data_IF_334123762835
#
_entry.id   IF_334123762835
#
_cell.length_a   1.000
_cell.length_b   1.000
_cell.length_c   1.000
_cell.angle_alpha   90.00
_cell.angle_beta   90.00
_cell.angle_gamma   90.00
#
_symmetry.space_group_name_H-M   'P 1'
#
loop_
_entity.id
_entity.type
_entity.pdbx_description
1 polymer ?
#
# COMPACT_ATOMS: atom_id res chain seq x y z
N UNK A 1 21.01 12.19 -6.42
CA UNK A 1 20.15 13.21 -5.90
C UNK A 1 18.47 12.49 -6.03
N UNK A 2 18.16 12.57 -4.50
CA UNK A 2 16.88 11.72 -4.38
C UNK A 2 15.92 12.56 -5.01
N UNK A 3 15.19 12.32 -5.76
CA UNK A 3 13.68 13.09 -6.28
C UNK A 3 13.07 13.45 -5.38
N UNK A 4 11.84 14.12 -5.57
CA UNK A 4 10.27 14.12 -4.74
C UNK A 4 9.57 13.77 -5.52
N UNK A 5 8.61 13.99 -5.13
CA UNK A 5 7.16 13.86 -5.95
C UNK A 5 6.15 14.50 -5.18
N UNK A 6 4.79 15.04 -5.51
CA UNK A 6 3.88 15.47 -4.75
C UNK A 6 2.83 13.82 -4.91
N UNK A 7 1.93 13.72 -3.55
CA UNK A 7 1.17 12.69 -3.70
C UNK A 7 -0.29 13.21 -3.92
N UNK A 8 -0.49 12.66 -4.92
CA UNK A 8 -2.19 12.62 -5.99
C UNK A 8 -3.14 12.15 -5.20
N UNK A 9 -2.83 12.05 -3.87
CA UNK A 9 -3.58 11.90 -2.67
C UNK A 9 -3.92 12.75 -1.40
N UNK A 10 -3.04 12.84 -1.07
CA UNK A 10 -2.72 13.69 -0.03
C UNK A 10 -2.32 15.15 -0.17
N UNK A 11 -1.58 15.31 -1.12
CA UNK A 11 -0.56 16.70 -1.40
C UNK A 11 0.84 16.64 -0.97
N UNK A 12 1.19 15.58 0.02
CA UNK A 12 2.27 15.95 0.60
C UNK A 12 3.43 15.63 -0.46
N UNK A 13 4.67 16.69 -0.36
CA UNK A 13 5.61 16.16 -0.96
C UNK A 13 6.61 15.52 -0.47
N UNK A 14 7.09 14.28 -1.21
CA UNK A 14 7.39 13.10 -0.38
C UNK A 14 9.23 12.75 -1.41
N UNK A 15 10.04 12.34 -0.57
CA UNK A 15 11.51 12.08 -1.14
C UNK A 15 10.98 10.65 -2.17
N UNK A 16 11.38 10.64 -3.16
CA UNK A 16 11.28 9.35 -4.21
C UNK A 16 12.40 8.24 -3.47
N UNK A 17 13.16 8.64 -2.52
CA UNK A 17 13.70 7.67 -2.14
C UNK A 17 13.29 7.18 -0.94
N UNK A 18 13.53 6.00 -0.25
CA UNK A 18 13.37 5.22 1.12
C UNK A 18 14.77 5.69 1.97
N UNK A 19 14.89 5.50 3.32
CA UNK A 19 15.78 5.72 4.07
C UNK A 19 16.84 5.05 4.15
N UNK A 20 16.57 3.87 3.16
CA UNK A 20 17.90 2.61 2.81
C UNK A 20 17.85 2.74 1.30
N UNK A 21 17.40 4.26 0.22
CA UNK A 21 17.99 4.72 -0.83
C UNK A 21 17.17 3.55 -1.79
N UNK A 22 16.11 2.83 -1.76
CA UNK A 22 15.48 2.26 -2.68
C UNK A 22 14.01 3.44 -3.18
N UNK A 23 13.99 2.68 -4.08
CA UNK A 23 12.73 3.76 -4.68
C UNK A 23 11.52 3.51 -3.91
N UNK A 24 10.85 4.68 -3.66
CA UNK A 24 9.82 4.51 -2.99
C UNK A 24 8.46 4.47 -3.72
N UNK A 25 7.97 3.46 -4.09
CA UNK A 25 6.52 3.18 -4.49
C UNK A 25 5.00 3.95 -3.65
N UNK A 26 4.75 4.35 -2.48
CA UNK A 26 3.59 4.77 -1.60
C UNK A 26 4.26 6.00 -1.03
N UNK A 27 3.20 7.01 -0.89
CA UNK A 27 3.74 8.30 -0.17
C UNK A 27 3.59 7.42 1.51
N UNK A 28 4.54 7.86 2.49
CA UNK A 28 4.70 7.76 3.76
C UNK A 28 3.61 7.57 4.86
N UNK A 29 2.61 8.86 4.35
CA UNK A 29 1.75 9.49 4.93
C UNK A 29 0.49 9.10 5.19
N UNK A 30 0.24 8.53 3.83
CA UNK A 30 -0.83 8.10 3.64
C UNK A 30 -1.23 6.38 2.72
N UNK A 31 0.13 6.20 2.33
CA UNK A 31 0.53 4.38 1.79
C UNK A 31 -0.42 4.85 0.64
N UNK A 32 -1.19 5.58 -0.08
CA UNK A 32 -1.09 5.69 -1.34
C UNK A 32 -0.15 5.46 -2.41
N UNK A 33 -0.26 4.75 -3.42
CA UNK A 33 0.63 5.17 -4.69
C UNK A 33 -0.38 5.09 -6.43
N UNK A 34 0.71 5.78 -7.07
CA UNK A 34 0.39 5.91 -8.60
C UNK A 34 1.20 4.68 -9.31
N UNK A 35 0.11 4.60 -10.50
CA UNK A 35 -0.18 3.15 -11.47
C UNK A 35 1.19 3.57 -12.35
N UNK A 36 2.42 3.52 -11.80
CA UNK A 36 3.55 3.99 -12.93
C UNK A 36 4.36 2.82 -13.74
N UNK A 37 4.08 1.42 -13.09
CA UNK A 37 4.30 0.29 -13.36
C UNK A 37 3.28 -0.84 -13.53
N UNK A 38 3.04 -1.28 -15.07
CA UNK A 38 2.77 -2.43 -15.29
C UNK A 38 3.01 -3.88 -14.95
N UNK A 39 2.53 -4.58 -13.95
CA UNK A 39 3.07 -5.70 -13.34
C UNK A 39 2.30 -7.22 -14.04
N UNK A 40 1.62 -6.78 -15.10
CA UNK A 40 1.22 -7.87 -15.98
C UNK A 40 1.97 -8.48 -16.81
N UNK A 41 2.73 -6.95 -18.09
CA UNK A 41 3.28 -6.99 -18.52
C UNK A 41 4.58 -6.71 -18.75
N UNK A 42 4.69 -5.85 -17.50
CA UNK A 42 5.88 -5.43 -17.45
C UNK A 42 6.41 -3.95 -17.76
N UNK A 43 6.66 -3.52 -16.88
CA UNK A 43 7.66 -1.71 -17.76
C UNK A 43 6.73 -0.81 -17.21
N UNK A 44 6.84 0.73 -17.61
CA UNK A 44 6.07 1.65 -17.51
C UNK A 44 4.06 1.11 -17.65
N UNK A 45 3.67 1.74 -16.74
CA UNK A 45 2.37 2.05 -17.25
C UNK A 45 1.86 3.04 -17.41
N UNK A 46 0.86 2.82 -18.81
CA UNK A 46 0.11 4.21 -18.82
C UNK A 46 -0.93 4.64 -18.16
N UNK A 47 -1.60 3.77 -17.56
CA UNK A 47 -2.81 4.41 -16.22
C UNK A 47 -2.84 5.41 -15.72
N UNK A 48 -1.33 5.22 -14.83
CA UNK A 48 -1.27 6.07 -13.93
C UNK A 48 -2.43 6.80 -13.36
N UNK A 49 -3.19 5.75 -13.18
CA UNK A 49 -4.34 5.73 -12.09
C UNK A 49 -3.81 5.96 -10.50
N UNK A 50 -4.07 6.47 -9.74
CA UNK A 50 -3.84 6.46 -8.03
C UNK A 50 -4.17 4.87 -7.42
N UNK A 51 -3.39 4.63 -6.90
CA UNK A 51 -3.32 3.30 -6.24
C UNK A 51 -3.41 3.19 -4.67
N UNK A 52 -5.11 2.80 -4.31
CA UNK A 52 -5.54 2.51 -2.89
C UNK A 52 -5.00 1.24 -2.10
N UNK A 53 -4.44 1.76 -1.27
CA UNK A 53 -3.70 0.94 -0.12
C UNK A 53 -5.03 -0.06 0.15
N UNK A 54 -4.89 -1.67 0.15
CA UNK A 54 -6.32 -2.27 0.71
C UNK A 54 -5.98 -2.99 1.56
N UNK A 55 -4.75 -3.59 1.71
CA UNK A 55 -4.52 -5.05 2.81
C UNK A 55 -3.08 -4.52 3.17
N UNK A 56 -2.53 -5.14 4.24
CA UNK A 56 -1.26 -5.83 4.41
C UNK A 56 -1.16 -7.13 3.93
N UNK A 57 -0.17 -7.52 4.08
CA UNK A 57 0.37 -9.27 3.76
C UNK A 57 2.06 -9.36 4.44
N UNK A 58 1.70 -10.46 5.22
CA UNK A 58 3.35 -11.03 5.61
C UNK A 58 3.56 -12.10 4.71
N UNK A 59 4.60 -12.07 4.01
CA UNK A 59 5.03 -13.19 3.26
C UNK A 59 5.77 -14.27 4.17
N UNK A 60 6.17 -14.87 3.50
CA UNK A 60 6.73 -16.49 3.91
C UNK A 60 8.33 -16.37 4.86
N UNK A 61 8.73 -15.28 4.04
CA UNK A 61 9.99 -14.79 3.95
C UNK A 61 10.09 -13.94 5.45
N UNK A 62 8.73 -13.68 6.31
CA UNK A 62 8.54 -12.21 6.85
C UNK A 62 8.10 -10.92 6.45
N UNK A 63 8.88 -10.53 5.65
CA UNK A 63 8.82 -9.39 5.34
C UNK A 63 7.19 -9.01 5.16
N UNK A 64 6.78 -8.00 5.31
CA UNK A 64 5.30 -6.84 5.21
C UNK A 64 5.45 -6.06 3.73
N UNK A 65 4.38 -6.52 3.53
CA UNK A 65 4.12 -5.78 2.11
C UNK A 65 2.35 -4.82 2.28
N UNK A 66 2.22 -3.91 1.36
CA UNK A 66 1.12 -2.99 1.35
C UNK A 66 0.74 -3.61 0.02
N UNK A 67 -0.73 -4.28 -0.18
CA UNK A 67 -1.26 -4.55 -1.23
C UNK A 67 -2.16 -2.83 -1.73
N UNK A 68 -2.11 -2.62 -2.81
CA UNK A 68 -2.54 -1.90 -3.80
C UNK A 68 -3.24 -1.97 -4.74
N UNK A 69 -4.87 -1.37 -4.44
CA UNK A 69 -5.50 -1.43 -6.14
C UNK A 69 -5.88 -0.11 -6.69
N UNK A 70 -5.58 -0.40 -8.39
CA UNK A 70 -5.55 0.57 -9.34
C UNK A 70 -6.76 0.46 -8.95
N UNK A 71 -7.41 2.30 -9.11
CA UNK A 71 -8.71 2.80 -8.75
C UNK A 71 -9.22 2.81 -10.29
N UNK A 72 -8.09 2.83 -11.34
CA UNK A 72 -8.70 2.87 -12.64
C UNK A 72 -8.67 1.62 -13.36
N UNK A 73 -8.32 0.90 -13.23
CA UNK A 73 -8.16 -0.55 -14.32
C UNK A 73 -7.70 -2.21 -13.29
N UNK A 74 -8.33 -1.59 -12.05
CA UNK A 74 -8.36 -2.73 -10.68
C UNK A 74 -7.05 -3.52 -10.76
N UNK A 75 -6.03 -3.61 -11.24
CA UNK A 75 -4.64 -4.56 -11.15
C UNK A 75 -4.09 -4.16 -9.43
N UNK A 76 -3.32 -4.84 -9.27
CA UNK A 76 -3.29 -5.45 -7.99
C UNK A 76 -1.62 -5.23 -7.75
N UNK A 77 -1.49 -4.72 -6.91
CA UNK A 77 0.12 -4.44 -6.69
C UNK A 77 0.74 -4.82 -5.41
N UNK A 78 2.11 -5.24 -5.09
CA UNK A 78 2.28 -5.08 -3.61
C UNK A 78 3.62 -4.11 -3.49
N UNK A 79 3.80 -3.54 -2.59
CA UNK A 79 4.98 -3.20 -2.32
C UNK A 79 5.57 -3.24 -0.83
N UNK A 80 6.78 -3.73 -0.46
CA UNK A 80 7.25 -3.53 0.92
C UNK A 80 7.11 -2.34 2.01
N UNK A 81 6.52 -2.45 3.06
CA UNK A 81 6.79 -1.29 3.61
C UNK A 81 8.06 -0.92 4.34
N UNK A 82 7.76 0.82 4.67
CA UNK A 82 9.22 1.16 5.01
C UNK A 82 8.73 1.87 6.18
N UNK A 83 10.79 1.93 6.90
CA UNK A 83 10.66 1.83 8.16
C UNK A 83 9.90 3.42 8.59
N UNK A 84 9.46 4.32 7.57
CA UNK A 84 9.28 5.54 7.97
C UNK A 84 7.55 5.84 7.42
N UNK A 85 7.07 4.51 7.08
CA UNK A 85 5.59 4.38 6.76
C UNK A 85 4.75 4.74 8.20
N UNK A 86 3.61 5.52 7.81
CA UNK A 86 2.89 5.74 9.05
C UNK A 86 1.98 4.29 9.53
N UNK A 87 2.33 4.21 10.35
CA UNK A 87 2.11 3.03 11.41
C UNK A 87 0.49 2.97 11.65
N UNK A 88 0.18 3.79 11.93
CA UNK A 88 -1.47 4.04 12.27
C UNK A 88 -2.42 3.43 10.97
N UNK A 89 -1.97 4.12 9.90
CA UNK A 89 -2.94 3.25 8.82
C UNK A 89 -2.49 1.72 8.59
N UNK A 90 -1.21 1.66 9.16
CA UNK A 90 -0.76 0.31 8.32
C UNK A 90 -1.66 -1.00 9.66
N UNK A 91 -1.32 -0.19 11.09
CA UNK A 91 -2.33 -0.83 12.14
C UNK A 91 -4.10 -1.43 11.87
N UNK A 92 -4.58 0.03 10.84
CA UNK A 92 -5.85 0.45 10.91
C UNK A 92 -6.03 -0.60 9.62
N UNK A 93 -5.16 -1.15 8.26
CA UNK A 93 -5.47 -1.68 7.51
C UNK A 93 -5.73 -3.38 7.97
N UNK A 94 -4.81 -3.68 9.15
CA UNK A 94 -4.42 -4.75 9.34
C UNK A 94 -5.80 -5.28 9.99
N UNK A 95 -6.20 -4.20 11.13
CA UNK A 95 -7.29 -4.90 12.27
C UNK A 95 -8.60 -4.78 11.47
N UNK A 96 -8.50 -4.22 10.20
CA UNK A 96 -9.87 -3.63 9.88
C UNK A 96 -11.21 -4.92 9.38
N UNK A 97 -10.28 -5.94 9.15
CA UNK A 97 -11.09 -7.11 9.23
C UNK A 97 -11.83 -7.82 10.26
N UNK A 98 -11.24 -7.72 11.07
CA UNK A 98 -11.68 -7.82 12.57
C UNK A 98 -12.08 -7.11 12.97
N UNK A 99 -12.22 -5.89 13.38
CA UNK A 99 -12.90 -4.68 13.44
C UNK A 99 -14.55 -4.50 12.80
N UNK A 100 -14.78 -5.26 11.59
CA UNK A 100 -15.46 -5.24 10.39
C UNK A 100 -15.58 -6.35 10.06
N UNK A 101 -16.52 -7.46 10.58
CA UNK A 101 -16.28 -8.69 10.08
C UNK A 101 -17.55 -8.92 8.94
N UNK A 102 -16.99 -9.92 7.90
CA UNK A 102 -18.57 -10.00 7.18
C UNK A 102 -19.46 -10.87 7.87
N UNK A 103 -18.90 -11.29 9.07
CA UNK A 103 -19.84 -12.47 10.02
C UNK A 103 -19.82 -12.02 11.06
N UNK A 104 -20.71 -12.15 12.39
CA UNK A 104 -20.78 -12.14 13.38
C UNK A 104 -19.44 -12.66 14.26
N UNK A 105 -18.66 -12.24 15.09
CA UNK A 105 -17.76 -13.14 15.46
C UNK A 105 -18.63 -13.91 16.70
N UNK A 106 -19.28 -13.82 17.52
CA UNK A 106 -20.12 -14.76 18.42
C UNK A 106 -20.32 -15.66 17.94
N UNK A 107 -20.17 -15.71 16.97
CA UNK A 107 -20.20 -17.29 16.46
C UNK A 107 -19.03 -18.25 16.91
N UNK A 108 -17.92 -17.95 17.26
CA UNK A 108 -17.07 -18.63 17.19
C UNK A 108 -16.84 -18.81 19.09
N UNK A 109 -17.99 -17.85 19.73
CA UNK A 109 -17.93 -18.52 21.24
C UNK A 109 -18.59 -19.80 21.46
N UNK A 110 -19.61 -20.30 20.76
CA UNK A 110 -20.12 -21.69 21.14
C UNK A 110 -19.34 -22.23 20.25
N UNK A 111 -17.66 -22.54 19.74
CA UNK A 111 -17.23 -23.83 19.31
C UNK A 111 -16.44 -24.14 20.66
#
# INVERSE_FOLDING_TARGET
>A
MAGTFTCAWCGLTVSAATVDGTRRNHCPSCVHSQHVLDHVEGGPSDCRGRMSPISVAVLRTGDWMVIHRCVRCDELTSSPICADDNQLILMRMAVRPLAQPPFPLEAFGDL
#
